data_IF_877019192589
#
_entry.id   IF_877019192589
#
_cell.length_a   1.000
_cell.length_b   1.000
_cell.length_c   1.000
_cell.angle_alpha   90.00
_cell.angle_beta   90.00
_cell.angle_gamma   90.00
#
_symmetry.space_group_name_H-M   'P 1'
#
loop_
_entity.id
_entity.type
_entity.pdbx_description
1 polymer ?
#
# COMPACT_ATOMS: atom_id res chain seq x y z
N UNK A 1 2.47 64.06 -7.61
CA UNK A 1 3.38 62.96 -8.74
C UNK A 1 3.67 61.81 -8.01
N UNK A 2 3.03 60.81 -9.16
CA UNK A 2 2.38 59.85 -8.43
C UNK A 2 2.97 58.39 -8.69
N UNK A 3 3.19 57.52 -7.26
CA UNK A 3 4.08 56.78 -6.77
C UNK A 3 2.87 55.52 -7.39
N UNK A 4 2.96 54.33 -8.66
CA UNK A 4 2.15 53.61 -8.43
C UNK A 4 2.86 52.06 -8.22
N UNK A 5 2.99 52.14 -6.86
CA UNK A 5 3.11 50.07 -6.49
C UNK A 5 2.39 49.10 -7.09
N UNK A 6 3.49 48.92 -8.51
CA UNK A 6 3.25 47.22 -8.48
C UNK A 6 3.08 46.67 -7.57
N UNK A 7 2.30 45.55 -6.74
CA UNK A 7 1.77 45.05 -5.86
C UNK A 7 1.83 43.71 -7.02
N UNK A 8 2.87 43.07 -7.31
CA UNK A 8 3.21 41.89 -8.08
C UNK A 8 2.72 41.10 -7.18
N UNK A 9 1.38 40.22 -7.04
CA UNK A 9 0.53 39.47 -6.52
C UNK A 9 1.40 37.91 -7.16
N UNK A 10 2.56 37.63 -6.58
CA UNK A 10 3.19 36.18 -6.58
C UNK A 10 1.38 34.97 -6.06
N UNK A 11 0.74 35.39 -7.34
CA UNK A 11 -0.76 33.63 -7.20
C UNK A 11 0.55 32.48 -7.49
N UNK A 12 1.12 31.83 -6.16
CA UNK A 12 1.83 31.01 -6.45
C UNK A 12 0.47 30.14 -6.36
N UNK A 13 0.19 29.42 -7.78
CA UNK A 13 -0.60 28.47 -7.78
C UNK A 13 -0.29 27.41 -7.18
N UNK A 14 -0.50 27.36 -6.15
CA UNK A 14 -0.78 25.79 -4.85
C UNK A 14 -1.23 24.70 -6.28
N UNK A 15 -1.18 23.99 -6.80
CA UNK A 15 -1.39 23.07 -7.90
C UNK A 15 -1.56 22.17 -6.24
N UNK A 16 -3.26 21.61 -6.30
CA UNK A 16 -3.21 20.18 -5.33
C UNK A 16 -2.40 19.50 -5.54
N UNK A 17 -1.27 19.02 -4.97
CA UNK A 17 -0.62 17.76 -4.97
C UNK A 17 -1.85 17.25 -4.66
N UNK A 18 -2.11 16.21 -5.38
CA UNK A 18 -3.22 15.71 -5.34
C UNK A 18 -2.77 14.49 -4.55
N UNK A 19 -2.82 14.46 -3.34
CA UNK A 19 -2.48 13.36 -2.46
C UNK A 19 -3.52 12.32 -2.91
N UNK A 20 -3.10 11.13 -3.19
CA UNK A 20 -3.58 9.47 -3.63
C UNK A 20 -4.83 9.77 -2.29
N UNK A 21 -5.89 9.32 -2.43
CA UNK A 21 -6.50 9.14 -1.12
C UNK A 21 -6.95 7.69 -1.85
N UNK A 22 -6.90 6.60 -1.09
CA UNK A 22 -7.18 5.51 -1.50
C UNK A 22 -6.73 4.22 -0.33
N UNK A 23 -7.27 3.03 -0.44
CA UNK A 23 -7.14 1.91 0.21
C UNK A 23 -5.35 1.43 -0.05
N UNK A 24 -5.03 1.32 0.93
CA UNK A 24 -3.46 0.47 1.32
C UNK A 24 -3.34 -0.90 1.31
N UNK A 25 -2.51 -1.80 0.10
CA UNK A 25 -2.42 -2.97 0.69
C UNK A 25 -1.14 -3.28 1.26
N UNK A 26 -0.89 -3.64 2.18
CA UNK A 26 0.26 -4.35 2.55
C UNK A 26 0.71 -5.68 1.36
N UNK A 27 2.04 -5.52 0.94
CA UNK A 27 2.31 -6.54 0.37
C UNK A 27 3.81 -7.53 0.71
N UNK A 28 3.43 -8.05 1.57
CA UNK A 28 4.45 -8.98 2.21
C UNK A 28 5.05 -10.26 1.09
N UNK A 29 6.33 -9.87 0.87
CA UNK A 29 7.68 -11.31 0.04
C UNK A 29 8.16 -11.67 0.61
N UNK A 30 9.06 -12.98 0.21
CA UNK A 30 10.14 -13.29 0.77
C UNK A 30 11.73 -12.42 0.77
N UNK A 31 11.33 -11.39 -0.11
CA UNK A 31 12.50 -10.62 -0.19
C UNK A 31 12.48 -8.96 1.07
N UNK A 32 11.12 -9.15 1.92
CA UNK A 32 10.36 -7.67 2.44
C UNK A 32 9.06 -7.41 2.43
N UNK A 33 8.55 -6.74 2.83
CA UNK A 33 7.28 -6.18 2.39
C UNK A 33 7.55 -4.81 2.12
N UNK A 34 6.15 -4.60 1.02
CA UNK A 34 6.56 -2.82 0.72
C UNK A 34 4.45 -2.48 0.88
N UNK A 35 4.40 -1.40 0.67
CA UNK A 35 2.70 -1.07 1.08
C UNK A 35 2.74 0.07 -0.76
N UNK A 36 1.29 -0.54 -1.23
CA UNK A 36 0.86 -0.06 -1.73
C UNK A 36 -0.43 0.66 -2.01
N UNK A 37 -0.11 1.89 -2.34
CA UNK A 37 -1.65 2.82 -2.44
C UNK A 37 -2.20 2.44 -3.81
N UNK A 38 -3.67 2.27 -3.32
CA UNK A 38 -4.70 2.49 -4.65
C UNK A 38 -5.51 3.71 -4.94
N UNK A 39 -5.70 4.04 -6.07
CA UNK A 39 -6.05 4.95 -7.32
C UNK A 39 -7.72 4.50 -7.13
N UNK A 40 -8.22 4.46 -5.85
CA UNK A 40 -9.86 4.14 -5.67
C UNK A 40 -10.64 5.03 -6.29
N UNK A 41 -10.12 6.32 -6.47
CA UNK A 41 -10.93 7.43 -7.37
C UNK A 41 -11.01 7.57 -9.16
N UNK A 42 -9.97 7.05 -8.99
CA UNK A 42 -9.69 7.12 -10.86
C UNK A 42 -9.41 6.11 -11.65
N UNK A 43 -9.11 4.77 -10.91
CA UNK A 43 -9.38 3.14 -11.51
C UNK A 43 -10.44 2.56 -10.81
N UNK A 44 -11.77 2.80 -10.29
CA UNK A 44 -12.77 2.22 -8.87
C UNK A 44 -12.57 0.71 -9.86
N UNK A 45 -12.89 0.66 -11.21
CA UNK A 45 -13.56 -1.05 -11.56
C UNK A 45 -11.78 -1.92 -11.36
N UNK A 46 -10.86 -1.01 -11.61
CA UNK A 46 -9.90 -2.24 -11.09
C UNK A 46 -9.30 -2.10 -9.98
N UNK A 47 -9.38 -1.27 -8.98
CA UNK A 47 -8.86 -1.40 -7.35
C UNK A 47 -10.05 -2.01 -6.67
N UNK A 48 -11.50 -1.97 -7.36
CA UNK A 48 -12.34 -2.85 -6.45
C UNK A 48 -12.29 -4.40 -6.97
N UNK A 49 -12.06 -4.76 -8.66
CA UNK A 49 -11.72 -5.82 -8.84
C UNK A 49 -9.61 -6.69 -8.46
N UNK A 50 -9.03 -5.87 -8.15
CA UNK A 50 -7.51 -6.03 -7.03
C UNK A 50 -8.05 -6.72 -6.14
N UNK A 51 -8.79 -5.57 -5.23
CA UNK A 51 -9.35 -5.67 -3.27
C UNK A 51 -9.82 -6.80 -3.49
N UNK A 52 -10.86 -7.71 -4.78
CA UNK A 52 -11.42 -8.66 -4.68
C UNK A 52 -10.65 -9.78 -4.43
N UNK A 53 -9.63 -9.70 -5.43
CA UNK A 53 -8.29 -10.92 -5.10
C UNK A 53 -7.68 -10.87 -3.61
N UNK A 54 -7.36 -9.57 -3.32
CA UNK A 54 -6.70 -9.27 -2.04
C UNK A 54 -7.23 -10.00 -0.37
N UNK A 55 -8.83 -9.59 -0.58
CA UNK A 55 -10.00 -9.66 0.49
C UNK A 55 -10.15 -10.99 0.51
N UNK A 56 -10.22 -11.91 -1.10
CA UNK A 56 -10.37 -13.41 -0.96
C UNK A 56 -9.34 -14.44 -0.60
N UNK A 57 -8.09 -13.50 -0.52
CA UNK A 57 -6.93 -14.52 -0.15
C UNK A 57 -6.21 -15.29 -1.10
N UNK A 58 -7.12 -14.84 -2.96
CA UNK A 58 -6.50 -15.75 -3.61
C UNK A 58 -5.00 -15.18 -3.99
N UNK A 59 -4.29 -13.89 -3.81
CA UNK A 59 -2.61 -13.73 -4.15
C UNK A 59 -2.00 -14.13 -2.81
N UNK A 60 -2.50 -14.98 -2.09
CA UNK A 60 -1.62 -15.29 -0.55
C UNK A 60 -0.75 -17.19 -1.24
N UNK A 61 0.20 -16.79 -1.51
CA UNK A 61 0.95 -18.01 -1.54
C UNK A 61 1.36 -17.89 -3.18
N UNK A 62 1.12 -16.37 -3.97
CA UNK A 62 1.03 -16.40 -5.46
C UNK A 62 2.74 -16.14 -5.65
N UNK A 63 3.34 -16.02 -6.69
CA UNK A 63 4.59 -15.65 -6.74
C UNK A 63 4.87 -14.30 -7.90
N UNK A 64 5.82 -13.78 -8.37
CA UNK A 64 6.94 -13.04 -9.08
C UNK A 64 7.31 -14.10 -10.28
N UNK A 65 6.47 -14.02 -11.06
CA UNK A 65 5.96 -15.11 -12.02
C UNK A 65 7.15 -14.68 -13.70
N UNK A 66 7.10 -13.08 -13.52
CA UNK A 66 8.22 -12.61 -14.75
C UNK A 66 8.93 -11.63 -14.46
N UNK A 67 10.04 -11.75 -14.83
CA UNK A 67 11.10 -10.31 -14.09
C UNK A 67 11.67 -9.43 -15.60
N UNK A 68 11.15 -8.62 -16.04
CA UNK A 68 11.60 -7.66 -17.28
C UNK A 68 12.73 -6.50 -16.64
N UNK A 69 13.86 -6.82 -16.38
CA UNK A 69 15.13 -5.94 -16.34
C UNK A 69 14.63 -4.60 -17.05
N UNK A 70 14.66 -3.53 -15.74
CA UNK A 70 14.15 -2.16 -16.05
C UNK A 70 13.09 -1.46 -16.84
N UNK A 71 12.23 -2.66 -16.63
CA UNK A 71 10.98 -2.85 -17.20
C UNK A 71 9.98 -2.92 -16.41
N UNK A 72 9.59 -4.25 -15.61
CA UNK A 72 8.69 -4.84 -15.05
C UNK A 72 9.14 -6.14 -14.13
N UNK A 73 8.05 -5.66 -13.04
CA UNK A 73 7.92 -7.40 -12.32
C UNK A 73 6.77 -7.36 -12.74
N UNK A 74 6.20 -8.53 -12.44
CA UNK A 74 4.59 -9.11 -12.75
C UNK A 74 4.28 -10.62 -12.05
N UNK A 75 3.27 -10.09 -11.01
CA UNK A 75 2.53 -11.48 -10.76
C UNK A 75 0.97 -11.72 -10.50
N UNK A 76 0.48 -12.50 -9.34
CA UNK A 76 -0.98 -12.51 -9.34
C UNK A 76 -1.54 -13.38 -10.66
N UNK A 77 -1.07 -14.55 -10.87
CA UNK A 77 -1.11 -15.73 -11.64
C UNK A 77 -0.84 -17.04 -11.70
N UNK A 78 0.24 -17.28 -10.20
CA UNK A 78 0.48 -18.45 -10.15
C UNK A 78 0.79 -18.87 -8.52
N UNK A 79 0.38 -19.86 -8.13
CA UNK A 79 0.67 -20.61 -6.88
C UNK A 79 2.08 -21.67 -7.42
N UNK A 80 2.59 -21.83 -6.81
CA UNK A 80 3.98 -23.15 -6.87
C UNK A 80 3.46 -24.40 -5.61
N UNK A 81 3.55 -25.65 -5.74
CA UNK A 81 3.04 -26.68 -5.03
C UNK A 81 4.20 -27.44 -5.02
N UNK A 82 5.49 -28.04 -4.08
CA UNK A 82 6.42 -28.91 -4.41
C UNK A 82 5.88 -30.61 -4.36
N UNK A 83 4.72 -31.09 -4.19
CA UNK A 83 4.48 -31.97 -4.44
C UNK A 83 3.03 -32.60 -4.82
N UNK A 84 2.68 -33.04 -6.65
CA UNK A 84 4.06 -32.53 -7.37
C UNK A 84 4.52 -31.08 -7.35
N UNK A 85 5.78 -31.24 -7.98
CA UNK A 85 6.53 -29.40 -8.70
C UNK A 85 5.20 -29.33 -9.49
N UNK A 86 4.35 -28.35 -9.37
CA UNK A 86 3.62 -27.87 -10.36
C UNK A 86 3.36 -26.38 -10.12
N UNK A 87 3.14 -25.45 -10.86
CA UNK A 87 2.73 -23.99 -11.23
C UNK A 87 1.41 -24.26 -11.64
N UNK A 88 0.11 -23.60 -10.64
CA UNK A 88 -1.00 -23.74 -10.83
C UNK A 88 -1.83 -22.15 -11.07
N UNK A 89 -2.68 -22.28 -12.09
CA UNK A 89 -3.31 -20.41 -11.98
C UNK A 89 -4.19 -20.09 -10.73
N UNK A 90 -4.05 -19.18 -10.82
CA UNK A 90 -5.36 -18.84 -9.14
C UNK A 90 -6.64 -18.75 -9.99
N UNK A 91 -7.85 -18.72 -8.95
CA UNK A 91 -9.24 -18.63 -9.69
C UNK A 91 -9.31 -17.05 -10.31
N UNK A 92 -9.60 -16.92 -11.67
CA UNK A 92 -10.18 -15.49 -12.40
C UNK A 92 -11.62 -15.33 -12.49
N UNK A 93 -11.85 -14.14 -12.05
CA UNK A 93 -12.80 -13.84 -11.64
C UNK A 93 -13.39 -13.06 -13.17
N UNK A 94 -13.01 -13.15 -14.29
CA UNK A 94 -13.21 -12.60 -15.50
C UNK A 94 -12.44 -11.21 -15.76
N UNK A 95 -12.64 -10.83 -17.02
CA UNK A 95 -12.26 -9.66 -17.58
C UNK A 95 -12.71 -8.69 -17.00
N UNK A 96 -11.79 -7.03 -17.00
CA UNK A 96 -12.32 -5.88 -16.70
C UNK A 96 -12.17 -5.29 -17.55
N UNK A 97 -12.96 -4.32 -17.62
CA UNK A 97 -13.07 -2.55 -18.43
C UNK A 97 -11.32 -2.08 -18.45
N UNK A 98 -11.11 -1.58 -19.10
CA UNK A 98 -9.67 -0.96 -19.10
C UNK A 98 -9.98 0.52 -18.78
N UNK A 99 -9.43 1.45 -17.82
CA UNK A 99 -9.36 2.79 -16.87
C UNK A 99 -8.62 3.40 -16.93
N UNK A 100 -7.78 3.23 -18.61
CA UNK A 100 -6.43 4.11 -18.78
C UNK A 100 -6.56 5.56 -18.43
N UNK A 101 -5.92 6.36 -17.30
CA UNK A 101 -5.58 7.35 -17.34
C UNK A 101 -4.22 7.84 -16.75
N UNK A 102 -3.77 7.62 -15.82
CA UNK A 102 -2.33 8.07 -15.83
C UNK A 102 -1.08 6.97 -15.95
N UNK A 103 0.31 7.43 -16.61
CA UNK A 103 1.26 6.94 -17.08
C UNK A 103 1.76 6.57 -16.43
N UNK A 104 2.29 4.75 -16.93
CA UNK A 104 3.20 4.06 -16.24
C UNK A 104 4.52 4.44 -15.80
N UNK A 105 4.94 5.72 -15.01
CA UNK A 105 5.90 5.53 -14.75
C UNK A 105 6.73 4.87 -13.09
N UNK A 106 7.77 4.59 -12.98
CA UNK A 106 8.54 3.94 -12.35
C UNK A 106 7.29 3.97 -10.99
N UNK A 107 7.64 2.96 -10.10
CA UNK A 107 6.87 2.72 -8.41
C UNK A 107 5.40 2.77 -9.09
N UNK A 108 4.55 2.80 -10.37
CA UNK A 108 3.04 2.52 -10.40
C UNK A 108 2.92 1.01 -10.44
N UNK A 109 1.99 0.70 -9.92
CA UNK A 109 1.21 -0.74 -10.08
C UNK A 109 0.27 -0.70 -11.42
N UNK A 110 0.32 -1.36 -12.46
CA UNK A 110 -0.88 -1.56 -13.12
C UNK A 110 -0.96 -3.06 -13.44
N UNK A 111 -2.14 -2.88 -14.04
CA UNK A 111 -2.78 -4.37 -14.76
C UNK A 111 -2.33 -4.96 -16.07
N UNK A 112 -1.95 -6.07 -15.84
CA UNK A 112 -1.62 -6.84 -16.96
C UNK A 112 -2.73 -7.13 -18.21
N UNK A 113 -2.41 -7.30 -19.77
CA UNK A 113 -3.51 -7.63 -20.54
C UNK A 113 -2.67 -8.82 -21.74
N UNK A 114 -3.96 -9.09 -22.39
CA UNK A 114 -3.48 -10.03 -23.20
C UNK A 114 -3.70 -9.17 -24.62
N UNK A 115 -2.74 -9.19 -25.71
CA UNK A 115 -2.07 -8.25 -26.37
C UNK A 115 -3.40 -8.05 -27.88
N UNK A 116 -3.98 -7.73 -28.10
CA UNK A 116 -5.00 -7.56 -29.19
C UNK A 116 -6.60 -7.56 -28.22
N UNK A 117 -6.46 -7.25 -26.94
CA UNK A 117 -7.38 -7.09 -26.08
C UNK A 117 -7.75 -6.13 -25.13
N UNK A 118 -7.73 -4.63 -24.96
CA UNK A 118 -8.00 -3.84 -24.33
C UNK A 118 -8.55 -4.23 -22.73
N UNK A 119 -9.34 -4.84 -23.30
CA UNK A 119 -10.42 -5.25 -21.59
C UNK A 119 -10.14 -6.46 -21.67
N UNK A 120 -8.70 -7.37 -21.63
CA UNK A 120 -8.33 -8.51 -21.26
C UNK A 120 -7.62 -8.17 -19.75
N UNK A 121 -7.37 -7.14 -18.75
CA UNK A 121 -6.94 -7.26 -17.30
C UNK A 121 -8.18 -8.37 -16.75
N UNK A 122 -7.64 -9.03 -15.53
CA UNK A 122 -8.38 -10.04 -14.77
C UNK A 122 -7.59 -9.69 -13.25
N UNK A 123 -6.55 -11.00 -12.96
CA UNK A 123 -5.57 -11.12 -11.47
C UNK A 123 -4.38 -10.65 -11.79
N UNK A 124 -3.68 -10.46 -13.19
CA UNK A 124 -2.61 -10.79 -13.36
C UNK A 124 -1.79 -8.69 -13.25
N UNK A 125 -0.62 -8.45 -12.26
CA UNK A 125 -0.57 -7.01 -11.97
C UNK A 125 0.69 -6.79 -12.51
N UNK A 126 1.72 -6.25 -12.72
CA UNK A 126 2.97 -5.79 -12.88
C UNK A 126 3.35 -3.95 -11.83
N UNK A 127 4.64 -4.28 -11.23
CA UNK A 127 5.21 -2.88 -11.26
C UNK A 127 6.21 -2.59 -12.11
N UNK A 128 5.89 -1.31 -12.67
CA UNK A 128 7.12 -0.45 -13.65
C UNK A 128 8.04 -0.05 -12.44
N UNK A 129 9.53 -0.80 -13.20
CA UNK A 129 10.47 -0.51 -12.94
C UNK A 129 11.57 0.54 -13.19
N UNK A 130 10.95 0.98 -14.31
CA UNK A 130 11.49 2.80 -14.99
C UNK A 130 10.11 2.85 -15.62
N UNK A 131 10.70 4.35 -15.98
CA UNK A 131 9.09 5.07 -16.85
C UNK A 131 8.91 4.40 -18.06
N UNK A 132 7.93 4.17 -18.19
CA UNK A 132 7.05 2.83 -19.02
C UNK A 132 6.24 3.38 -19.72
N UNK A 133 6.48 4.94 -20.61
CA UNK A 133 5.33 5.63 -20.96
C UNK A 133 4.91 5.21 -22.36
N UNK A 134 5.59 4.26 -23.12
CA UNK A 134 5.68 3.29 -24.29
C UNK A 134 3.92 2.53 -24.31
N UNK A 135 3.67 2.36 -22.53
CA UNK A 135 2.87 1.71 -21.90
C UNK A 135 1.21 2.54 -22.23
N UNK A 136 1.32 3.43 -22.43
CA UNK A 136 0.73 4.53 -22.49
C UNK A 136 -0.45 4.48 -23.82
N UNK A 137 0.04 4.36 -24.67
CA UNK A 137 -0.75 4.23 -25.99
C UNK A 137 -0.65 3.27 -26.49
N UNK A 138 -0.36 1.58 -25.72
CA UNK A 138 -0.56 0.39 -26.67
C UNK A 138 -1.98 -0.39 -26.33
N UNK A 139 -2.77 0.03 -27.22
CA UNK A 139 -3.64 -0.85 -27.19
C UNK A 139 -4.66 -0.14 -25.83
N UNK A 140 -5.08 1.03 -25.98
CA UNK A 140 -5.74 1.82 -24.95
C UNK A 140 -5.19 2.21 -23.73
N UNK A 141 -4.04 2.28 -23.61
CA UNK A 141 -3.17 1.58 -22.42
C UNK A 141 -2.95 0.96 -21.60
N UNK A 142 -2.27 0.78 -20.04
CA UNK A 142 -2.23 -0.07 -19.31
C UNK A 142 -2.90 0.62 -18.27
N UNK A 143 -3.63 0.30 -17.70
CA UNK A 143 -4.43 1.13 -16.52
C UNK A 143 -3.40 0.99 -15.00
N UNK A 144 -3.00 2.30 -14.68
CA UNK A 144 -2.28 1.97 -13.58
C UNK A 144 -3.52 2.55 -12.69
N UNK A 145 -3.06 1.37 -11.84
CA UNK A 145 -4.38 1.86 -10.63
C UNK A 145 -4.16 1.92 -9.21
N UNK A 146 -2.59 2.28 -8.78
CA UNK A 146 -1.71 2.73 -7.91
C UNK A 146 -0.47 2.79 -7.89
N UNK A 147 -0.03 3.01 -6.44
CA UNK A 147 2.11 3.20 -6.53
C UNK A 147 2.52 2.50 -5.08
N UNK A 148 3.67 2.07 -5.22
CA UNK A 148 4.56 1.64 -4.12
C UNK A 148 5.12 3.11 -3.25
N UNK A 149 4.44 2.62 -1.92
CA UNK A 149 4.62 3.88 -1.18
C UNK A 149 6.10 4.00 -0.76
N UNK A 150 6.43 5.39 -0.02
CA UNK A 150 7.53 5.39 0.52
C UNK A 150 9.11 4.73 0.14
N UNK A 151 9.23 4.12 1.36
CA UNK A 151 10.77 2.68 0.56
C UNK A 151 10.66 1.95 0.07
N UNK A 152 9.63 1.69 -0.15
CA UNK A 152 9.08 -0.12 -0.66
C UNK A 152 9.97 -0.08 -2.30
N UNK A 153 10.13 1.01 -2.70
CA UNK A 153 10.71 0.20 -4.12
C UNK A 153 12.21 -0.02 -3.69
N UNK A 154 12.38 -0.56 -2.60
CA UNK A 154 13.97 -1.22 -2.14
C UNK A 154 13.43 -2.47 -2.27
N UNK A 155 12.63 -2.86 -1.69
CA UNK A 155 12.25 -4.31 -2.03
C UNK A 155 11.72 -4.59 -3.27
N UNK A 156 11.03 -4.13 -4.35
CA UNK A 156 10.88 -4.16 -5.65
C UNK A 156 12.08 -3.97 -5.94
N UNK A 157 12.83 -3.02 -6.10
CA UNK A 157 14.54 -3.40 -6.54
C UNK A 157 15.14 -4.52 -6.33
N UNK A 158 15.08 -5.19 -5.07
CA UNK A 158 15.68 -6.11 -4.54
C UNK A 158 15.68 -7.22 -5.21
N UNK A 159 14.60 -7.45 -5.59
CA UNK A 159 13.58 -8.85 -6.42
C UNK A 159 14.01 -8.77 -7.96
N UNK A 160 14.41 -7.69 -8.83
CA UNK A 160 14.46 -7.18 -9.69
C UNK A 160 16.29 -7.40 -9.83
N UNK A 161 16.86 -7.29 -8.92
CA UNK A 161 18.57 -7.51 -8.94
C UNK A 161 18.55 -9.36 -8.65
N UNK A 162 17.17 -10.16 -8.57
CA UNK A 162 17.44 -11.13 -9.02
C UNK A 162 17.86 -11.59 -9.79
N UNK A 163 18.80 -12.63 -10.12
CA UNK A 163 18.82 -13.41 -11.29
C UNK A 163 17.42 -14.10 -12.00
N UNK A 164 16.87 -13.86 -13.16
CA UNK A 164 15.36 -14.60 -14.38
C UNK A 164 15.93 -15.69 -14.04
N UNK A 165 15.58 -17.16 -14.16
CA UNK A 165 15.47 -18.40 -15.08
C UNK A 165 14.37 -18.49 -15.70
N UNK A 166 14.32 -19.29 -16.70
CA UNK A 166 13.41 -20.12 -17.45
C UNK A 166 13.23 -21.28 -17.42
N UNK A 167 11.84 -21.45 -16.75
CA UNK A 167 11.52 -22.67 -16.02
C UNK A 167 10.33 -23.27 -17.00
N UNK A 168 10.22 -22.52 -18.62
CA UNK A 168 9.67 -23.20 -19.91
C UNK A 168 8.62 -22.28 -19.96
N UNK A 169 7.75 -22.98 -21.29
CA UNK A 169 6.22 -21.75 -21.55
C UNK A 169 5.45 -21.25 -20.92
N UNK A 170 5.73 -19.96 -20.73
CA UNK A 170 5.02 -18.92 -19.76
C UNK A 170 5.66 -18.68 -18.79
N UNK A 171 6.87 -19.62 -18.39
CA UNK A 171 8.07 -18.85 -17.22
C UNK A 171 9.14 -18.90 -17.78
N UNK A 172 9.62 -17.78 -18.84
CA UNK A 172 11.00 -17.35 -19.44
C UNK A 172 11.61 -16.51 -18.47
N UNK A 173 11.43 -15.55 -17.51
CA UNK A 173 12.16 -14.76 -16.71
C UNK A 173 11.46 -15.55 -15.22
N UNK A 174 11.64 -16.06 -14.66
CA UNK A 174 11.34 -16.15 -13.11
C UNK A 174 12.05 -15.68 -12.03
N UNK A 175 12.19 -14.74 -11.32
CA UNK A 175 13.42 -14.45 -10.56
C UNK A 175 12.78 -15.54 -9.57
N UNK A 176 14.26 -16.12 -9.36
CA UNK A 176 14.62 -17.32 -8.19
C UNK A 176 15.36 -17.22 -7.41
N UNK A 177 15.34 -17.05 -5.97
CA UNK A 177 15.81 -16.81 -4.74
C UNK A 177 16.95 -17.40 -4.55
N UNK A 178 18.12 -17.33 -4.41
CA UNK A 178 19.67 -18.51 -4.34
C UNK A 178 19.02 -20.23 -5.05
N UNK A 179 18.87 -20.12 -6.18
CA UNK A 179 18.65 -20.83 -7.10
C UNK A 179 20.04 -21.33 -7.77
N UNK A 180 20.64 -22.44 -7.82
CA UNK A 180 21.61 -23.21 -8.44
C UNK A 180 21.38 -23.87 -8.94
N UNK A 181 20.32 -24.58 -8.99
CA UNK A 181 19.92 -25.75 -10.24
C UNK A 181 18.73 -26.86 -9.09
N UNK A 182 18.52 -28.43 -9.42
CA UNK A 182 17.90 -29.13 -9.04
C UNK A 182 16.55 -29.25 -9.02
N UNK A 183 15.98 -29.69 -7.69
CA UNK A 183 14.46 -29.23 -7.81
C UNK A 183 14.22 -28.11 -7.26
N UNK A 184 12.99 -27.52 -7.88
CA UNK A 184 12.63 -25.99 -7.19
C UNK A 184 11.77 -26.61 -6.12
N UNK A 185 11.76 -25.64 -5.08
CA UNK A 185 11.47 -25.56 -3.86
C UNK A 185 10.29 -23.95 -3.27
N UNK A 186 9.46 -23.78 -2.57
CA UNK A 186 8.50 -22.97 -2.65
C UNK A 186 9.59 -21.85 -1.94
N UNK A 187 10.69 -22.19 -1.00
CA UNK A 187 11.56 -21.05 -0.30
C UNK A 187 12.44 -20.44 -1.67
N UNK A 188 12.69 -21.04 -3.45
CA UNK A 188 13.07 -20.26 -4.58
C UNK A 188 12.59 -19.26 -5.17
N UNK A 189 10.76 -19.21 -4.84
CA UNK A 189 10.41 -18.56 -5.41
C UNK A 189 10.06 -17.36 -4.25
N UNK A 190 9.99 -15.74 -5.28
CA UNK A 190 9.77 -14.83 -4.59
C UNK A 190 8.20 -14.77 -4.10
N UNK A 191 7.53 -15.85 -3.35
CA UNK A 191 6.60 -15.55 -2.84
C UNK A 191 5.83 -14.26 -2.65
N UNK A 192 4.48 -14.03 -2.60
CA UNK A 192 3.35 -12.97 -2.68
C UNK A 192 2.58 -12.87 -1.45
N UNK A 193 1.78 -12.52 -0.40
CA UNK A 193 0.80 -12.35 0.69
C UNK A 193 0.49 -10.97 0.41
N UNK A 194 -0.80 -10.73 0.22
CA UNK A 194 -1.17 -9.68 0.09
C UNK A 194 -2.37 -10.03 0.96
N UNK A 195 -2.49 -8.31 1.73
CA UNK A 195 -3.66 -7.85 2.74
C UNK A 195 -4.17 -6.07 3.07
N UNK A 196 -5.91 -5.77 3.00
CA UNK A 196 -5.77 -4.47 3.20
C UNK A 196 -4.88 -3.92 4.27
N UNK A 197 -4.30 -2.94 4.65
CA UNK A 197 -3.77 -2.31 5.50
C UNK A 197 -4.36 -1.32 6.35
N UNK A 198 -4.93 -0.48 5.67
CA UNK A 198 -6.09 0.40 5.80
C UNK A 198 -6.49 1.59 4.76
N UNK A 199 -6.54 2.82 5.17
CA UNK A 199 -6.95 3.81 3.77
C UNK A 199 -5.95 5.00 4.54
N UNK A 200 -5.77 6.13 3.39
CA UNK A 200 -4.85 7.08 3.50
C UNK A 200 -6.12 8.26 3.34
N UNK A 201 -7.24 8.27 2.98
CA UNK A 201 -8.07 9.11 2.91
C UNK A 201 -9.22 9.20 4.46
N UNK A 202 -9.72 10.36 4.67
CA UNK A 202 -10.39 10.14 6.32
C UNK A 202 -9.53 11.62 7.28
N UNK A 203 -10.68 11.94 7.95
CA UNK A 203 -10.24 12.44 9.20
C UNK A 203 -8.95 11.46 9.98
N UNK A 204 -8.06 12.26 10.65
CA UNK A 204 -6.63 12.10 11.12
C UNK A 204 -7.21 11.08 12.49
N UNK A 205 -7.76 11.02 13.11
CA UNK A 205 -8.30 10.16 14.32
C UNK A 205 -9.90 9.86 14.21
N UNK A 206 -9.65 8.77 14.23
CA UNK A 206 -11.75 8.22 14.53
C UNK A 206 -11.79 6.92 15.38
N UNK A 207 -11.89 6.91 16.61
CA UNK A 207 -12.74 5.46 16.98
C UNK A 207 -14.17 5.05 16.42
N UNK A 208 -13.87 3.86 16.72
CA UNK A 208 -15.35 3.36 15.70
C UNK A 208 -15.83 2.22 17.18
N UNK A 209 -16.91 2.79 18.05
CA UNK A 209 -17.61 1.82 19.15
C UNK A 209 -18.07 0.24 18.96
N UNK A 210 -18.43 0.28 18.13
CA UNK A 210 -19.23 -1.07 17.44
C UNK A 210 -17.80 -1.99 17.50
N UNK A 211 -16.19 -1.53 17.04
CA UNK A 211 -15.23 -2.41 17.00
C UNK A 211 -14.44 -2.47 17.87
N UNK A 212 -14.78 -1.28 18.97
CA UNK A 212 -13.05 -0.99 19.96
C UNK A 212 -12.14 -0.45 19.00
N UNK A 213 -11.84 -0.09 17.84
CA UNK A 213 -10.94 0.29 16.89
C UNK A 213 -11.13 1.98 17.01
N UNK A 214 -9.59 2.40 16.92
CA UNK A 214 -9.41 3.80 16.96
C UNK A 214 -8.06 3.41 15.26
N UNK A 215 -8.35 4.36 14.32
CA UNK A 215 -7.59 4.70 13.00
C UNK A 215 -7.01 5.70 13.26
N UNK A 216 -5.76 6.19 13.32
CA UNK A 216 -5.23 7.17 13.67
C UNK A 216 -3.93 7.90 12.44
N UNK A 217 -4.01 8.83 12.10
CA UNK A 217 -2.21 9.22 11.17
C UNK A 217 -1.51 10.06 12.54
N UNK A 218 -0.35 9.67 12.68
CA UNK A 218 0.56 10.03 13.64
C UNK A 218 1.99 10.66 13.41
N UNK A 219 2.24 12.15 12.91
CA UNK A 219 3.60 12.21 13.22
C UNK A 219 4.55 11.82 14.53
N UNK A 220 5.44 10.30 14.34
CA UNK A 220 5.87 9.90 15.12
C UNK A 220 7.30 10.61 15.32
N UNK A 221 7.76 11.74 14.81
CA UNK A 221 9.02 12.85 14.66
C UNK A 221 10.05 12.07 13.51
N UNK A 222 10.94 11.22 14.34
CA UNK A 222 12.27 10.61 13.88
C UNK A 222 12.20 9.55 12.91
N UNK A 223 10.69 8.78 13.51
CA UNK A 223 10.53 7.65 12.83
C UNK A 223 9.33 8.24 11.93
N UNK A 224 9.06 9.11 11.60
CA UNK A 224 7.92 9.19 10.44
C UNK A 224 6.73 9.50 10.75
N UNK A 225 6.09 9.74 9.47
CA UNK A 225 4.65 9.88 9.87
C UNK A 225 3.79 8.22 9.08
N UNK A 226 3.21 8.17 10.03
CA UNK A 226 2.18 6.87 10.72
C UNK A 226 1.06 6.92 10.52
N UNK A 227 0.13 5.71 9.47
CA UNK A 227 -1.28 5.69 9.72
C UNK A 227 -0.78 4.49 10.68
N UNK A 228 -2.01 3.94 11.75
CA UNK A 228 -2.15 2.88 12.97
C UNK A 228 -3.02 2.90 13.71
N UNK A 229 -3.53 1.58 13.37
CA UNK A 229 -4.62 1.13 14.00
C UNK A 229 -4.46 0.70 15.78
N UNK A 230 -4.95 1.41 16.22
CA UNK A 230 -5.08 1.01 18.07
C UNK A 230 -6.45 0.49 17.79
N UNK A 231 -6.32 -0.82 18.75
CA UNK A 231 -7.48 -1.14 19.81
C UNK A 231 -7.38 -0.89 21.03
N UNK A 232 -8.95 -0.90 21.62
CA UNK A 232 -9.22 -0.81 22.53
C UNK A 232 -9.39 -2.58 23.51
N UNK A 233 -8.51 -2.46 24.55
CA UNK A 233 -8.18 -3.64 25.14
C UNK A 233 -8.62 -3.70 26.76
N UNK A 234 -8.53 -2.33 27.21
CA UNK A 234 -9.52 -2.19 28.65
C UNK A 234 -10.18 -1.01 28.70
N UNK A 235 -11.30 -1.08 29.87
CA UNK A 235 -11.78 0.37 30.22
C UNK A 235 -11.68 0.43 31.76
N UNK A 236 -11.76 -0.53 32.26
CA UNK A 236 -11.28 -0.32 33.63
C UNK A 236 -10.25 -0.75 34.46
N UNK A 237 -9.77 -0.46 35.42
CA UNK A 237 -9.63 1.14 36.07
C UNK A 237 -9.39 1.84 35.03
N UNK A 238 -8.13 1.75 33.87
CA UNK A 238 -7.84 2.93 32.87
C UNK A 238 -7.92 2.22 31.44
N UNK A 239 -8.56 3.50 30.63
CA UNK A 239 -8.83 3.24 29.41
C UNK A 239 -7.26 2.31 28.76
N UNK A 240 -7.13 1.89 28.12
CA UNK A 240 -5.74 1.24 27.40
C UNK A 240 -6.59 1.19 26.66
N UNK A 241 -5.31 1.32 24.93
CA UNK A 241 -5.63 0.87 23.81
C UNK A 241 -3.92 0.52 22.97
N UNK A 242 -3.54 -0.79 22.23
CA UNK A 242 -2.86 -1.53 21.86
C UNK A 242 -2.79 -0.61 20.49
N UNK A 243 -1.34 -0.66 19.97
CA UNK A 243 -1.40 -0.61 18.22
C UNK A 243 -1.34 -2.37 17.71
N UNK A 244 -1.99 -1.84 16.64
CA UNK A 244 -1.99 -3.73 16.01
C UNK A 244 -0.83 -3.25 14.99
N UNK A 245 0.52 -3.85 14.83
CA UNK A 245 1.44 -3.59 13.90
C UNK A 245 1.04 -4.10 12.30
N UNK A 246 0.27 -5.03 12.10
CA UNK A 246 -0.35 -5.60 10.83
C UNK A 246 -1.17 -4.34 10.18
N UNK A 247 -1.77 -3.24 11.21
CA UNK A 247 -2.20 -2.17 10.64
C UNK A 247 -1.16 -0.43 10.00
N UNK A 248 0.05 -0.87 10.78
CA UNK A 248 0.56 0.17 10.74
C UNK A 248 0.67 -0.09 9.08
N UNK A 249 1.10 1.89 8.59
CA UNK A 249 1.88 1.84 7.60
C UNK A 249 2.74 3.10 7.51
N UNK A 250 3.61 3.63 6.47
CA UNK A 250 3.90 5.03 6.33
C UNK A 250 2.73 5.68 5.49
N UNK A 251 3.38 7.38 5.60
CA UNK A 251 2.70 8.00 5.12
C UNK A 251 3.70 8.64 4.13
N UNK A 252 3.08 9.56 3.01
CA UNK A 252 4.02 10.26 2.69
C UNK A 252 3.70 11.97 2.89
N UNK A 253 2.78 12.29 3.65
CA UNK A 253 2.48 14.06 3.57
C UNK A 253 1.75 13.71 4.87
N UNK A 254 1.53 15.16 5.52
CA UNK A 254 1.00 15.44 6.73
C UNK A 254 -0.02 15.86 6.46
N UNK A 255 -1.28 15.05 7.15
CA UNK A 255 -2.47 15.45 7.18
C UNK A 255 -3.11 16.57 7.99
N UNK A 256 -3.35 17.73 7.96
CA UNK A 256 -3.98 18.55 8.64
C UNK A 256 -4.72 17.98 10.22
N UNK A 257 -4.68 18.61 11.28
CA UNK A 257 -4.80 17.98 12.53
C UNK A 257 -4.11 16.72 13.01
N UNK A 258 -2.78 16.40 12.64
CA UNK A 258 -2.70 15.27 12.65
C UNK A 258 -2.29 14.70 14.21
N UNK A 259 -2.54 13.88 14.98
CA UNK A 259 -1.75 13.46 15.91
C UNK A 259 -0.30 13.52 15.99
N UNK A 260 0.35 13.58 17.20
CA UNK A 260 1.78 13.59 17.19
C UNK A 260 2.46 13.01 18.46
N UNK A 261 3.19 11.79 18.81
CA UNK A 261 4.01 10.81 19.00
C UNK A 261 5.20 12.03 19.51
N UNK A 262 5.44 11.93 20.86
CA UNK A 262 6.78 12.69 21.76
C UNK A 262 7.69 11.59 21.82
N UNK A 263 8.39 11.10 21.46
CA UNK A 263 9.32 10.25 21.75
C UNK A 263 10.53 10.07 23.12
N UNK A 264 10.41 11.36 23.20
CA UNK A 264 11.00 11.76 24.40
C UNK A 264 10.35 11.58 25.69
N UNK A 265 9.05 11.79 25.78
CA UNK A 265 8.01 11.70 26.60
C UNK A 265 7.20 10.51 26.74
N UNK A 266 7.00 9.45 25.59
CA UNK A 266 5.94 8.83 25.69
C UNK A 266 4.35 9.08 24.97
N UNK A 267 4.57 10.33 25.67
CA UNK A 267 3.29 10.96 24.89
C UNK A 267 2.63 11.00 23.65
N UNK A 268 1.18 10.64 23.23
CA UNK A 268 0.66 10.43 21.78
C UNK A 268 -0.65 11.64 22.64
N UNK A 269 -0.54 13.13 21.02
CA UNK A 269 -1.28 13.89 21.47
C UNK A 269 -2.69 13.78 20.63
N UNK A 270 -3.48 13.83 20.52
CA UNK A 270 -4.95 13.57 19.83
C UNK A 270 -5.52 15.24 19.80
N UNK A 271 -5.33 15.91 18.60
CA UNK A 271 -5.64 17.29 18.80
C UNK A 271 -7.34 16.61 18.28
N UNK A 272 -8.19 16.32 17.69
CA UNK A 272 -9.43 16.09 17.52
C UNK A 272 -9.69 14.42 17.57
N UNK A 273 -10.67 13.66 18.46
CA UNK A 273 -10.66 12.67 18.11
C UNK A 273 -12.43 12.49 18.00
N UNK A 274 -12.40 11.75 16.83
CA UNK A 274 -13.97 11.76 15.96
C UNK A 274 -14.65 10.22 16.73
N UNK A 275 -15.97 10.39 16.60
CA UNK A 275 -16.74 9.57 16.89
C UNK A 275 -18.44 9.29 16.28
N UNK A 276 -18.21 7.90 15.17
CA UNK A 276 -19.65 8.72 14.13
C UNK A 276 -19.60 10.20 13.26
N UNK A 277 -18.28 9.86 13.14
CA UNK A 277 -17.76 11.23 12.58
C UNK A 277 -17.90 12.84 12.89
N UNK A 278 -18.57 12.93 14.21
CA UNK A 278 -18.68 14.04 15.07
C UNK A 278 -17.04 14.18 16.15
N UNK A 279 -16.48 15.09 16.01
CA UNK A 279 -15.58 15.43 16.93
C UNK A 279 -16.16 15.48 18.59
N UNK A 280 -15.62 14.53 19.32
CA UNK A 280 -16.39 13.60 20.64
C UNK A 280 -15.28 14.50 21.59
N UNK A 281 -13.81 14.49 21.34
CA UNK A 281 -12.83 14.79 22.60
C UNK A 281 -12.25 15.46 21.70
N UNK A 282 -11.47 16.09 22.38
CA UNK A 282 -10.29 17.27 21.92
C UNK A 282 -8.86 16.96 22.98
N UNK A 283 -7.87 17.17 22.44
CA UNK A 283 -6.63 17.40 23.12
C UNK A 283 -6.27 15.81 23.68
N UNK A 284 -6.93 14.58 23.36
CA UNK A 284 -6.89 13.33 23.91
C UNK A 284 -5.35 12.90 24.35
N UNK A 285 -4.95 12.34 24.90
CA UNK A 285 -3.33 12.49 25.45
C UNK A 285 -3.42 10.77 26.37
N UNK A 286 -2.44 10.11 25.10
CA UNK A 286 -1.99 8.77 25.92
C UNK A 286 -0.49 9.04 26.32
N UNK A 287 -0.51 7.93 26.99
CA UNK A 287 1.08 7.36 27.91
C UNK A 287 1.61 6.01 27.65
N UNK A 288 2.41 6.38 26.49
CA UNK A 288 3.19 4.77 26.04
C UNK A 288 3.47 4.04 27.68
N UNK A 289 2.70 3.03 28.43
CA UNK A 289 2.87 2.12 29.57
C UNK A 289 3.44 0.89 29.30
N UNK A 290 3.46 0.46 28.31
CA UNK A 290 4.13 -0.44 27.58
C UNK A 290 4.83 -1.04 26.52
N UNK A 291 6.10 -0.39 26.03
CA UNK A 291 7.13 -0.45 24.90
C UNK A 291 7.31 -1.51 24.46
N UNK A 292 7.43 -2.55 25.02
CA UNK A 292 7.52 -4.25 23.89
C UNK A 292 5.68 -4.33 23.37
N UNK A 293 4.64 -4.07 24.00
CA UNK A 293 3.06 -4.54 23.33
C UNK A 293 2.45 -3.65 22.77
N UNK A 294 3.23 -1.84 22.79
CA UNK A 294 2.57 -1.23 21.80
C UNK A 294 1.57 -0.65 23.10
N UNK A 295 1.38 -0.89 24.26
CA UNK A 295 0.20 0.16 24.76
C UNK A 295 0.38 1.16 25.39
N UNK A 296 -0.74 2.03 25.36
CA UNK A 296 -0.57 3.18 25.87
C UNK A 296 -2.19 3.17 26.48
N UNK A 297 -2.17 3.63 27.48
CA UNK A 297 -2.98 4.23 28.68
C UNK A 297 -3.59 6.08 28.80
N UNK A 298 -4.76 5.86 28.85
CA UNK A 298 -5.25 7.45 28.93
C UNK A 298 -5.04 8.56 29.61
N UNK A 299 -4.40 9.33 29.76
CA UNK A 299 -3.79 10.26 30.21
C UNK A 299 -5.13 11.24 30.93
N UNK A 300 -6.05 11.72 29.73
CA UNK A 300 -6.93 12.61 30.06
C UNK A 300 -7.45 13.11 28.45
N UNK A 301 -8.48 13.95 28.69
CA UNK A 301 -9.36 14.78 27.47
C UNK A 301 -9.43 16.25 28.50
N UNK A 302 -9.26 17.39 26.71
CA UNK A 302 -10.03 18.69 27.76
C UNK A 302 -11.38 18.59 26.92
#
# INVERSE_FOLDING_TARGET
>A
MKLFNQALLSLLLLLPVSAWAGTVVRVNTSLGEYFIELSDDTAPITTTNFLRYVNEGLYNGTFIHRLERGFVIQGGWLRFTESPPTATPITNFGNIQNEFRASNLRGTIAMAKVPGDPNSANSQWFINLGNNSGLDSVEGGFTVFGRVMGNGMQVVDAIAALQPVNLGPGLTTVPLINFSGGPLLSRHFVNVNMSVAGRTDGPPAVFRPETGRMNTFVDAGELGLLAVEFELISEVPDIKVKIDPAKMFPLESRVPGMPVFNNATGRLTIPELRVNGAVAYRNVRFMLTDAAQLVFTLEGTD
#
